data_IF_057390449031
#
_entry.id   IF_057390449031
#
_cell.length_a   1.000
_cell.length_b   1.000
_cell.length_c   1.000
_cell.angle_alpha   90.00
_cell.angle_beta   90.00
_cell.angle_gamma   90.00
#
_symmetry.space_group_name_H-M   'P 1'
#
loop_
_entity.id
_entity.type
_entity.pdbx_description
1 polymer ?
#
# COMPACT_ATOMS: atom_id res chain seq x y z
N UNK A 1 -25.29 -51.36 -22.85
CA UNK A 1 -26.14 -51.81 -24.68
C UNK A 1 -27.13 -51.06 -24.37
N UNK A 2 -27.60 -49.93 -24.15
CA UNK A 2 -28.84 -48.73 -24.79
C UNK A 2 -28.66 -47.87 -25.64
N UNK A 3 -28.71 -48.34 -26.80
CA UNK A 3 -28.67 -47.14 -27.70
C UNK A 3 -29.90 -46.01 -28.09
N UNK A 4 -29.78 -44.63 -28.26
CA UNK A 4 -31.01 -43.60 -29.04
C UNK A 4 -30.68 -42.25 -28.81
N UNK A 5 -30.26 -41.67 -29.60
CA UNK A 5 -30.29 -41.14 -30.82
C UNK A 5 -31.54 -39.93 -30.39
N UNK A 6 -30.91 -38.30 -30.77
CA UNK A 6 -31.68 -37.76 -31.44
C UNK A 6 -32.99 -37.03 -31.50
N UNK A 7 -33.30 -36.05 -30.78
CA UNK A 7 -34.29 -35.18 -31.54
C UNK A 7 -34.31 -33.36 -31.14
N UNK A 8 -34.03 -32.79 -31.79
CA UNK A 8 -33.88 -31.26 -31.73
C UNK A 8 -35.39 -31.08 -31.93
N UNK A 9 -35.56 -29.73 -31.02
CA UNK A 9 -36.82 -28.73 -31.20
C UNK A 9 -36.49 -27.80 -31.00
N UNK A 10 -36.57 -26.53 -32.16
CA UNK A 10 -36.36 -25.48 -31.97
C UNK A 10 -37.69 -24.88 -31.73
N UNK A 11 -38.47 -24.03 -30.85
CA UNK A 11 -39.81 -23.66 -30.93
C UNK A 11 -39.55 -22.37 -30.47
N UNK A 12 -40.21 -21.37 -31.50
CA UNK A 12 -39.83 -20.04 -31.41
C UNK A 12 -40.92 -19.80 -30.99
N UNK A 13 -41.64 -18.82 -29.77
CA UNK A 13 -42.94 -18.32 -29.20
C UNK A 13 -42.28 -17.04 -28.59
N UNK A 14 -43.22 -16.06 -29.50
CA UNK A 14 -43.39 -14.63 -29.20
C UNK A 14 -44.19 -14.75 -28.47
N UNK A 15 -44.60 -14.08 -27.43
CA UNK A 15 -45.81 -13.36 -26.30
C UNK A 15 -45.16 -11.91 -25.71
N UNK A 16 -46.61 -11.32 -26.72
CA UNK A 16 -46.75 -9.57 -26.08
C UNK A 16 -46.72 -9.10 -24.35
N UNK A 17 -45.85 -8.79 -23.84
CA UNK A 17 -46.31 -7.61 -23.03
C UNK A 17 -47.18 -7.50 -22.10
N UNK A 18 -46.73 -7.71 -20.87
CA UNK A 18 -47.51 -6.26 -19.93
C UNK A 18 -46.00 -5.97 -19.00
N UNK A 19 -45.16 -4.59 -19.67
CA UNK A 19 -44.70 -4.02 -18.78
C UNK A 19 -44.93 -3.22 -17.36
N UNK A 20 -44.80 -4.04 -16.21
CA UNK A 20 -45.05 -2.84 -15.30
C UNK A 20 -43.75 -2.35 -14.90
N UNK A 21 -44.25 -0.51 -14.88
CA UNK A 21 -43.47 0.31 -14.74
C UNK A 21 -42.86 0.70 -13.37
N UNK A 22 -42.10 -0.48 -12.54
CA UNK A 22 -41.50 0.15 -11.17
C UNK A 22 -40.55 0.99 -11.15
N UNK A 23 -40.33 2.02 -11.01
CA UNK A 23 -39.79 3.10 -10.23
C UNK A 23 -38.58 2.20 -9.50
N UNK A 24 -37.30 3.04 -10.33
CA UNK A 24 -36.40 2.90 -9.17
C UNK A 24 -36.15 3.86 -8.25
N UNK A 25 -36.33 3.63 -7.16
CA UNK A 25 -36.00 4.40 -6.05
C UNK A 25 -34.59 4.84 -6.49
N UNK A 26 -34.41 6.23 -6.41
CA UNK A 26 -33.73 6.72 -6.68
C UNK A 26 -32.73 6.82 -5.32
N UNK A 27 -31.60 6.12 -5.41
CA UNK A 27 -30.58 6.00 -3.76
C UNK A 27 -30.07 7.48 -3.80
N UNK A 28 -30.36 8.18 -2.82
CA UNK A 28 -29.48 9.30 -2.19
C UNK A 28 -28.59 8.15 -2.00
N UNK A 29 -27.35 9.04 -2.57
CA UNK A 29 -26.25 8.51 -2.44
C UNK A 29 -25.88 9.81 -1.30
N UNK A 30 -25.88 9.36 0.00
CA UNK A 30 -25.21 10.07 1.43
C UNK A 30 -23.94 10.58 1.05
N UNK A 31 -23.14 11.85 0.24
CA UNK A 31 -22.29 12.83 0.28
C UNK A 31 -21.39 12.96 1.15
N UNK A 32 -20.57 11.84 1.52
CA UNK A 32 -19.93 11.71 2.75
C UNK A 32 -18.74 12.73 2.41
N UNK A 33 -19.12 13.83 2.46
CA UNK A 33 -17.91 14.99 2.44
C UNK A 33 -17.03 15.53 3.17
N UNK A 34 -16.27 14.18 4.39
CA UNK A 34 -15.46 14.58 5.20
C UNK A 34 -13.96 14.77 4.18
N UNK A 35 -13.46 15.84 4.37
CA UNK A 35 -12.21 16.69 4.14
C UNK A 35 -11.00 15.47 4.55
N UNK A 36 -10.45 14.99 2.94
CA UNK A 36 -10.40 13.76 2.80
C UNK A 36 -8.59 14.18 1.78
N UNK A 37 -7.60 15.04 2.28
CA UNK A 37 -6.59 15.12 1.19
C UNK A 37 -6.62 13.77 0.08
N UNK A 38 -6.22 14.10 -0.94
CA UNK A 38 -6.18 13.23 -1.56
C UNK A 38 -5.09 12.04 -1.70
N UNK A 39 -4.89 10.73 -2.11
CA UNK A 39 -3.54 10.07 -1.98
C UNK A 39 -2.55 10.58 -3.31
N UNK A 40 -1.18 11.20 -2.38
CA UNK A 40 -0.21 11.42 -3.27
C UNK A 40 0.70 10.83 -3.70
N UNK A 41 0.71 9.43 -2.96
CA UNK A 41 1.48 8.10 -2.90
C UNK A 41 0.91 7.00 -2.34
N UNK A 42 1.08 5.78 -3.25
CA UNK A 42 0.82 4.50 -2.84
C UNK A 42 1.32 3.76 -3.94
N UNK A 43 1.86 3.25 -2.80
CA UNK A 43 2.80 2.24 -3.75
C UNK A 43 3.32 0.86 -2.67
N UNK A 44 4.25 -0.20 -2.99
CA UNK A 44 4.82 -1.05 -2.45
C UNK A 44 6.01 -0.67 -2.43
N UNK A 45 6.50 -1.01 -0.85
CA UNK A 45 8.05 -1.25 -0.52
C UNK A 45 8.77 -2.60 -1.25
N UNK A 46 9.58 -2.01 -1.68
CA UNK A 46 11.10 -3.04 -1.93
C UNK A 46 11.97 -3.11 -1.07
N UNK A 47 12.14 -4.36 -0.38
CA UNK A 47 13.46 -4.55 0.88
C UNK A 47 14.93 -3.86 -0.21
N UNK A 48 15.98 -3.62 0.79
CA UNK A 48 17.17 -2.96 0.66
C UNK A 48 18.06 -3.86 0.57
N UNK A 49 19.08 -3.73 -0.19
CA UNK A 49 20.08 -4.28 -1.14
C UNK A 49 21.13 -4.09 0.04
N UNK A 50 22.16 -4.77 0.42
CA UNK A 50 23.57 -4.62 0.72
C UNK A 50 24.35 -3.07 -0.01
N UNK A 51 24.82 -3.40 -1.13
CA UNK A 51 24.80 -2.60 -2.11
C UNK A 51 24.07 -1.70 -2.87
N UNK A 52 22.89 -1.69 -2.59
CA UNK A 52 22.00 -0.59 -3.06
C UNK A 52 22.15 0.70 -3.08
N UNK A 53 21.11 1.73 -3.38
CA UNK A 53 21.82 2.94 -4.16
C UNK A 53 21.34 4.09 -2.91
N UNK A 54 22.11 4.93 -2.81
CA UNK A 54 21.71 6.03 -1.56
C UNK A 54 20.43 6.97 -2.24
N UNK A 55 19.23 6.89 -1.52
CA UNK A 55 18.02 7.20 -1.68
C UNK A 55 17.87 8.80 -0.99
N UNK A 56 18.18 9.69 -1.32
CA UNK A 56 17.93 10.84 -1.04
C UNK A 56 18.63 11.57 0.04
N UNK A 57 20.24 11.26 0.14
CA UNK A 57 20.92 11.05 0.92
C UNK A 57 20.62 9.89 1.90
N UNK A 58 19.90 8.91 2.03
CA UNK A 58 19.79 7.68 3.01
C UNK A 58 20.47 6.47 2.62
N UNK A 59 20.87 6.16 3.22
CA UNK A 59 22.02 4.55 3.08
C UNK A 59 21.24 3.29 2.85
N UNK A 60 21.28 2.72 2.17
CA UNK A 60 20.78 1.24 2.40
C UNK A 60 20.94 0.37 3.87
N UNK A 61 20.63 -0.19 4.28
CA UNK A 61 20.80 -0.82 5.98
C UNK A 61 22.09 -1.92 6.04
N UNK A 62 22.35 -2.09 4.76
CA UNK A 62 23.99 -2.61 4.84
C UNK A 62 24.06 -4.37 4.87
N UNK A 63 22.63 -4.71 4.64
CA UNK A 63 22.21 -6.27 4.94
C UNK A 63 20.76 -6.60 3.47
N UNK A 64 21.23 -7.71 3.35
CA UNK A 64 19.84 -8.00 2.28
C UNK A 64 18.90 -8.16 2.72
N UNK A 65 17.42 -6.63 2.59
CA UNK A 65 16.33 -7.24 3.30
C UNK A 65 15.56 -7.61 2.27
N UNK A 66 14.38 -8.11 2.66
CA UNK A 66 13.16 -8.67 1.45
C UNK A 66 12.15 -8.41 2.20
N UNK A 67 10.96 -7.98 1.70
CA UNK A 67 9.49 -8.21 2.35
C UNK A 67 8.48 -8.49 1.54
N UNK A 68 7.63 -9.43 1.97
CA UNK A 68 6.53 -10.47 1.60
C UNK A 68 5.52 -9.43 0.54
N UNK A 69 4.98 -9.25 1.49
CA UNK A 69 3.64 -7.89 1.31
C UNK A 69 4.15 -6.50 1.92
N UNK A 70 3.98 -5.58 1.07
CA UNK A 70 3.94 -4.36 1.50
C UNK A 70 2.73 -2.85 0.90
N UNK A 71 2.59 -2.29 1.79
CA UNK A 71 2.41 -1.09 1.07
C UNK A 71 2.11 0.42 1.76
N UNK A 72 2.86 1.36 0.97
CA UNK A 72 2.92 2.48 1.76
C UNK A 72 1.86 3.42 0.99
N UNK A 73 1.70 4.08 1.50
CA UNK A 73 0.31 4.90 1.44
C UNK A 73 0.44 6.96 2.07
N UNK A 74 0.48 7.97 1.41
CA UNK A 74 0.29 9.14 2.08
C UNK A 74 -0.47 9.73 1.15
N UNK A 75 -1.18 10.57 2.06
CA UNK A 75 -2.05 11.46 1.89
C UNK A 75 -1.56 12.83 1.59
N UNK A 76 -2.28 13.73 1.08
CA UNK A 76 -1.75 15.32 0.55
C UNK A 76 -1.83 16.22 1.94
N UNK A 77 -2.94 15.65 3.16
CA UNK A 77 -3.16 16.02 4.78
C UNK A 77 -1.92 15.24 5.70
N UNK A 78 -1.05 14.53 5.19
CA UNK A 78 0.06 14.36 6.11
C UNK A 78 -0.26 12.73 6.63
N UNK A 79 -1.43 12.13 6.49
CA UNK A 79 -1.76 10.89 7.05
C UNK A 79 -0.73 9.91 6.11
N UNK A 80 -0.18 8.99 6.74
CA UNK A 80 0.85 8.10 6.55
C UNK A 80 0.63 6.77 6.72
N UNK A 81 0.04 6.39 5.63
CA UNK A 81 0.30 4.43 6.70
C UNK A 81 1.44 3.37 5.54
N UNK A 82 2.18 2.65 6.49
CA UNK A 82 2.85 2.06 5.98
C UNK A 82 2.34 0.33 6.43
N UNK A 83 2.21 -0.61 6.01
CA UNK A 83 2.05 -2.05 5.96
C UNK A 83 3.24 -2.78 5.67
N UNK A 84 3.60 -3.57 6.44
CA UNK A 84 4.94 -4.56 5.83
C UNK A 84 4.33 -6.08 6.19
N UNK A 85 4.40 -7.14 5.66
CA UNK A 85 4.72 -8.40 6.35
C UNK A 85 5.55 -8.96 5.77
N UNK A 86 6.90 -9.88 6.90
CA UNK A 86 7.61 -10.44 5.89
C UNK A 86 9.20 -9.61 5.87
N UNK A 87 9.09 -8.61 6.25
CA UNK A 87 10.22 -7.86 6.20
C UNK A 87 11.19 -8.06 6.95
N UNK A 88 12.20 -9.29 6.72
CA UNK A 88 13.16 -10.05 7.17
C UNK A 88 14.62 -9.66 6.48
N UNK A 89 15.55 -10.23 7.19
CA UNK A 89 16.66 -10.53 6.32
C UNK A 89 16.86 -11.87 6.65
N UNK A 90 17.10 -12.44 4.94
CA UNK A 90 17.10 -14.01 4.75
C UNK A 90 18.04 -14.47 5.67
N UNK A 91 17.55 -15.26 6.49
CA UNK A 91 18.82 -16.36 7.33
C UNK A 91 18.59 -16.01 8.63
N UNK A 92 17.87 -14.98 9.28
CA UNK A 92 18.36 -13.96 10.52
C UNK A 92 16.87 -13.28 11.08
N UNK A 93 15.85 -13.01 10.44
CA UNK A 93 14.93 -12.66 10.45
C UNK A 93 14.78 -10.99 10.58
N UNK A 94 14.49 -10.40 11.66
CA UNK A 94 14.50 -8.92 12.38
C UNK A 94 16.19 -8.55 12.90
N UNK A 95 16.91 -9.54 12.68
CA UNK A 95 18.23 -9.31 13.76
C UNK A 95 17.65 -8.64 15.02
N UNK A 96 18.65 -7.11 15.16
CA UNK A 96 18.37 -6.40 15.99
C UNK A 96 17.69 -5.11 15.94
N UNK A 97 16.36 -5.19 14.75
CA UNK A 97 15.98 -4.92 14.41
C UNK A 97 14.53 -5.05 15.69
N UNK A 98 13.88 -3.93 15.82
CA UNK A 98 12.55 -4.43 16.65
C UNK A 98 11.64 -3.37 16.90
N UNK A 99 11.73 -2.13 15.50
CA UNK A 99 11.22 -0.87 15.57
C UNK A 99 11.16 -0.29 14.33
N UNK A 100 10.05 -0.03 13.79
CA UNK A 100 10.62 1.16 11.90
C UNK A 100 9.72 2.44 12.20
N UNK A 101 10.48 2.99 11.57
CA UNK A 101 9.58 4.71 11.55
C UNK A 101 9.40 4.41 9.42
N UNK A 102 9.03 5.49 8.97
CA UNK A 102 8.69 5.56 8.06
C UNK A 102 8.94 7.29 7.57
N UNK A 103 9.80 8.14 7.16
CA UNK A 103 10.31 9.10 6.69
C UNK A 103 9.54 9.14 5.50
N UNK A 104 8.92 10.17 4.83
CA UNK A 104 8.56 10.82 3.87
C UNK A 104 9.26 11.98 3.20
N UNK A 105 9.51 11.80 1.82
CA UNK A 105 10.08 12.03 1.20
C UNK A 105 9.47 13.17 0.06
N UNK A 106 9.86 14.01 -0.11
CA UNK A 106 8.73 15.17 -1.00
C UNK A 106 9.86 16.01 -1.97
N UNK A 107 9.67 16.53 -3.20
CA UNK A 107 10.76 17.25 -3.59
C UNK A 107 12.20 16.94 -3.84
N UNK A 108 12.34 15.73 -3.30
CA UNK A 108 13.76 14.97 -3.26
C UNK A 108 14.09 14.99 -1.95
N UNK A 109 13.63 15.61 -0.66
CA UNK A 109 14.49 15.86 0.17
C UNK A 109 13.32 15.38 1.17
N UNK A 110 13.48 14.51 2.11
CA UNK A 110 13.52 14.02 3.66
C UNK A 110 12.49 15.12 4.14
N UNK A 111 11.04 15.35 4.71
CA UNK A 111 10.39 16.31 5.20
C UNK A 111 9.87 16.20 6.42
N UNK A 112 9.29 14.65 6.61
CA UNK A 112 9.08 14.56 8.08
C UNK A 112 9.23 12.56 7.84
N UNK A 113 9.26 12.39 9.27
CA UNK A 113 9.67 10.66 10.18
C UNK A 113 8.52 10.54 10.83
N UNK A 114 7.37 9.65 10.76
CA UNK A 114 6.37 8.92 11.70
C UNK A 114 7.14 8.92 12.97
N UNK A 115 6.06 8.49 14.05
CA UNK A 115 6.88 7.83 15.26
C UNK A 115 7.18 6.23 14.79
N UNK A 116 7.92 5.82 15.36
CA UNK A 116 7.94 4.41 15.60
C UNK A 116 6.89 3.45 15.80
N UNK A 117 7.01 2.35 15.41
CA UNK A 117 6.06 1.39 15.30
C UNK A 117 6.36 0.21 15.48
N UNK A 118 6.01 -1.36 16.30
CA UNK A 118 6.74 -2.39 16.46
C UNK A 118 7.13 -3.04 15.09
N UNK A 119 7.82 -3.35 15.21
CA UNK A 119 8.23 -4.97 14.08
C UNK A 119 8.62 -6.16 15.10
N UNK A 120 7.27 -6.95 14.78
CA UNK A 120 7.66 -8.13 15.36
C UNK A 120 8.63 -9.46 14.70
N UNK A 121 8.55 -10.61 15.54
CA UNK A 121 9.52 -11.21 14.92
C UNK A 121 9.54 -12.45 13.20
N UNK A 122 8.46 -12.19 13.17
CA UNK A 122 7.64 -12.43 11.52
C UNK A 122 7.84 -11.52 10.69
N UNK A 123 8.45 -10.28 11.00
CA UNK A 123 8.75 -9.09 10.47
C UNK A 123 7.55 -8.13 10.04
N UNK A 124 6.42 -8.18 10.44
CA UNK A 124 5.22 -7.53 10.44
C UNK A 124 5.35 -5.99 11.47
N UNK A 125 4.62 -5.21 10.51
CA UNK A 125 5.10 -4.00 11.30
C UNK A 125 3.68 -2.81 10.57
N UNK A 126 3.11 -2.06 11.00
CA UNK A 126 1.84 -1.25 11.06
C UNK A 126 2.16 0.10 11.55
N UNK A 127 2.47 1.33 10.41
CA UNK A 127 2.49 2.83 10.93
C UNK A 127 0.97 3.27 10.68
N UNK A 128 0.60 3.86 10.98
CA UNK A 128 -0.80 4.54 10.85
C UNK A 128 -0.57 5.88 12.14
N UNK A 129 0.16 6.99 11.12
CA UNK A 129 0.59 8.34 11.57
C UNK A 129 0.00 9.75 10.53
N UNK A 130 0.25 10.56 11.13
CA UNK A 130 -0.59 11.85 10.77
C UNK A 130 0.94 12.69 10.93
N UNK A 131 1.59 13.23 10.01
CA UNK A 131 2.93 13.95 10.08
C UNK A 131 2.42 15.60 9.30
N UNK A 132 3.55 16.40 9.43
CA UNK A 132 3.36 17.74 8.30
C UNK A 132 3.74 17.56 7.13
N UNK A 133 3.34 17.03 6.17
CA UNK A 133 4.05 17.75 4.73
C UNK A 133 3.71 19.26 4.62
N UNK A 134 4.39 19.84 3.56
CA UNK A 134 4.81 20.61 2.92
C UNK A 134 3.57 21.24 2.00
N UNK A 135 2.74 22.05 1.49
CA UNK A 135 2.10 22.14 0.54
C UNK A 135 2.32 21.93 -0.92
N UNK A 136 3.39 21.45 -0.94
CA UNK A 136 3.53 20.70 -2.65
C UNK A 136 4.52 19.84 -1.99
N UNK A 137 4.28 18.56 -2.11
CA UNK A 137 4.53 17.09 -2.06
C UNK A 137 5.04 16.71 -3.79
N UNK A 138 5.86 16.58 -4.20
CA UNK A 138 6.02 16.22 -5.52
C UNK A 138 7.25 15.49 -5.44
N UNK A 139 6.60 14.16 -6.65
CA UNK A 139 7.18 12.82 -6.04
C UNK A 139 7.84 12.28 -4.77
N UNK A 140 6.55 11.95 -4.27
CA UNK A 140 6.92 11.42 -2.95
C UNK A 140 7.12 10.27 -3.05
N UNK A 141 8.00 9.64 -2.04
CA UNK A 141 8.43 8.35 -1.56
C UNK A 141 8.65 8.30 -0.04
N UNK A 142 8.35 6.90 0.11
CA UNK A 142 8.31 6.37 1.59
C UNK A 142 9.78 5.43 1.97
N UNK A 143 10.50 5.68 3.20
CA UNK A 143 11.32 5.00 3.32
C UNK A 143 11.23 4.63 4.82
N UNK A 144 11.86 2.90 5.02
CA UNK A 144 11.28 2.38 5.98
C UNK A 144 12.50 2.69 6.70
N UNK A 145 12.87 3.17 7.86
CA UNK A 145 14.13 3.25 8.63
C UNK A 145 14.20 1.85 9.90
N UNK A 146 15.02 1.73 10.29
CA UNK A 146 14.82 0.57 11.44
C UNK A 146 15.35 1.63 12.82
N UNK A 147 14.98 0.96 13.87
CA UNK A 147 15.07 1.56 15.03
C UNK A 147 15.06 3.21 15.18
N UNK A 148 14.33 4.05 14.34
CA UNK A 148 14.26 5.03 13.99
C UNK A 148 15.59 5.92 13.76
N UNK A 149 16.41 5.18 13.04
CA UNK A 149 17.46 5.32 12.21
C UNK A 149 17.31 6.00 10.89
N UNK A 150 17.01 7.04 10.96
CA UNK A 150 16.37 8.38 9.18
C UNK A 150 17.82 8.00 8.60
N UNK A 151 18.95 7.59 8.87
CA UNK A 151 19.81 7.66 7.73
C UNK A 151 19.95 6.26 7.36
N UNK A 152 19.62 5.56 7.67
CA UNK A 152 19.30 4.14 7.21
C UNK A 152 18.02 3.88 6.41
N UNK A 153 18.03 3.20 5.45
CA UNK A 153 16.59 2.95 4.86
C UNK A 153 16.43 0.98 4.74
N UNK A 154 15.59 0.17 5.37
CA UNK A 154 15.65 -1.15 5.11
C UNK A 154 14.56 -1.40 4.25
N UNK A 155 13.77 -0.68 3.63
CA UNK A 155 12.55 -0.87 2.47
C UNK A 155 12.33 0.42 2.11
N UNK A 156 12.06 0.69 0.61
CA UNK A 156 11.79 2.00 -0.10
C UNK A 156 10.23 1.83 -1.16
N UNK A 157 10.04 2.81 -1.34
CA UNK A 157 8.89 2.71 -1.96
C UNK A 157 9.54 2.77 -3.36
N UNK A 158 8.87 2.19 -4.47
CA UNK A 158 9.49 1.59 -6.19
C UNK A 158 10.10 3.40 -6.80
N UNK A 159 11.05 3.81 -7.05
CA UNK A 159 11.62 5.15 -8.32
C UNK A 159 11.10 5.12 -9.43
#
# INVERSE_FOLDING_TARGET
>A
MHRSLRTAAFVTGAVLGVTTLVAPAASAGDGSSGGSGHTILRDTLMGSMPDGPVLFGVKPGGVDWVVDESLARVREDGRVRVRVEGLVIPGAGTGTVTTITATVVCNGMTVATTMPAPLDADGDARIDDTVWLPDYCHMPAVLVNPNGNTQRYIAATGL
#
